data_IF_737996292567
#
_entry.id   IF_737996292567
#
_cell.length_a   1.000
_cell.length_b   1.000
_cell.length_c   1.000
_cell.angle_alpha   90.00
_cell.angle_beta   90.00
_cell.angle_gamma   90.00
#
_symmetry.space_group_name_H-M   'P 1'
#
loop_
_entity.id
_entity.type
_entity.pdbx_description
1 polymer ?
#
# COMPACT_ATOMS: atom_id res chain seq x y z
N UNK A 1 15.87 26.19 -1.80
CA UNK A 1 15.88 26.87 -0.24
C UNK A 1 15.21 24.90 0.37
N UNK A 2 15.99 24.30 1.34
CA UNK A 2 15.70 23.49 2.01
C UNK A 2 14.92 23.67 2.80
N UNK A 3 13.40 22.95 3.27
CA UNK A 3 12.19 23.38 4.16
C UNK A 3 12.71 22.16 5.15
N UNK A 4 12.85 22.11 6.29
CA UNK A 4 12.62 21.13 7.17
C UNK A 4 11.72 21.24 7.85
N UNK A 5 11.28 20.18 8.29
CA UNK A 5 10.15 19.67 8.66
C UNK A 5 9.50 19.89 9.95
N UNK A 6 9.06 21.17 10.30
CA UNK A 6 8.56 21.70 11.87
C UNK A 6 7.59 21.30 12.42
N UNK A 7 6.92 19.71 11.84
CA UNK A 7 5.93 19.63 12.62
C UNK A 7 6.62 18.94 14.04
N UNK A 8 5.42 19.50 15.23
CA UNK A 8 5.74 19.44 16.52
C UNK A 8 5.96 17.54 16.69
N UNK A 9 5.72 16.82 16.23
CA UNK A 9 5.63 15.40 16.36
C UNK A 9 7.12 15.07 15.51
N UNK A 10 7.47 15.83 14.82
CA UNK A 10 8.89 15.08 13.60
C UNK A 10 9.61 14.31 14.71
N UNK A 11 10.75 13.41 14.44
CA UNK A 11 11.24 12.51 14.88
C UNK A 11 10.56 12.03 16.39
N UNK A 12 9.17 11.94 16.83
CA UNK A 12 9.02 11.55 17.74
C UNK A 12 8.01 10.23 17.60
N UNK A 13 7.79 9.10 17.98
CA UNK A 13 7.10 8.03 18.11
C UNK A 13 6.00 7.94 17.62
N UNK A 14 5.83 7.52 16.47
CA UNK A 14 4.53 7.17 16.06
C UNK A 14 3.21 6.79 17.05
N UNK A 15 2.34 7.30 17.05
CA UNK A 15 1.18 6.95 17.87
C UNK A 15 0.96 5.46 17.58
N UNK A 16 0.33 4.66 18.45
CA UNK A 16 -0.09 3.49 18.36
C UNK A 16 -0.93 2.99 17.49
N UNK A 17 -1.79 4.10 16.91
CA UNK A 17 -2.70 3.61 16.21
C UNK A 17 -1.72 3.99 14.90
N UNK A 18 -0.71 4.90 14.62
CA UNK A 18 -0.09 4.90 13.25
C UNK A 18 0.88 3.92 12.90
N UNK A 19 1.73 3.51 14.56
CA UNK A 19 2.19 2.45 14.05
C UNK A 19 1.26 1.25 13.98
N UNK A 20 0.29 0.69 14.47
CA UNK A 20 -0.39 -0.16 14.04
C UNK A 20 -0.55 -0.15 12.00
N UNK A 21 -1.08 0.68 11.81
CA UNK A 21 -1.19 1.22 10.18
C UNK A 21 -0.23 1.34 9.32
N UNK A 22 0.59 1.91 9.58
CA UNK A 22 2.46 2.09 8.71
C UNK A 22 3.23 1.53 9.62
N UNK A 23 3.64 1.08 10.79
CA UNK A 23 4.70 0.03 10.81
C UNK A 23 4.46 -1.21 10.55
N UNK A 24 5.55 -2.24 11.02
CA UNK A 24 6.16 -3.66 9.97
C UNK A 24 4.37 -4.09 10.18
N UNK A 25 3.99 -4.35 11.24
CA UNK A 25 2.54 -5.10 11.29
C UNK A 25 1.23 -4.59 10.44
N UNK A 26 1.46 -3.47 10.14
CA UNK A 26 0.55 -2.60 9.14
C UNK A 26 0.74 -3.06 7.47
N UNK A 27 2.13 -2.79 7.29
CA UNK A 27 2.77 -3.63 6.22
C UNK A 27 2.69 -4.74 5.57
N UNK A 28 2.73 -5.48 6.65
CA UNK A 28 2.50 -7.44 6.11
C UNK A 28 0.85 -7.52 5.95
N UNK A 29 0.16 -6.44 6.92
CA UNK A 29 -1.55 -6.89 6.14
C UNK A 29 -1.80 -6.27 5.16
N UNK A 30 -0.97 -5.23 4.63
CA UNK A 30 -1.39 -4.71 3.33
C UNK A 30 -1.07 -5.41 1.98
N UNK A 31 0.23 -6.08 2.52
CA UNK A 31 0.98 -6.94 1.24
C UNK A 31 0.06 -8.20 1.33
N UNK A 32 -0.44 -8.99 2.50
CA UNK A 32 -1.15 -10.20 2.19
C UNK A 32 -2.26 -9.68 1.46
N UNK A 33 -2.96 -8.68 1.38
CA UNK A 33 -4.18 -8.13 0.78
C UNK A 33 -3.92 -7.49 -0.84
N UNK A 34 -2.60 -7.51 -0.93
CA UNK A 34 -2.37 -7.06 -2.39
C UNK A 34 -1.70 -8.25 -3.07
N UNK A 35 -1.50 -8.92 -2.38
CA UNK A 35 -0.88 -10.17 -2.86
C UNK A 35 -1.98 -11.26 -3.51
N UNK A 36 -3.53 -11.07 -2.56
CA UNK A 36 -4.41 -11.96 -3.27
C UNK A 36 -4.93 -11.25 -5.07
N UNK A 37 -4.00 -10.54 -5.59
CA UNK A 37 -4.20 -9.93 -6.61
C UNK A 37 -3.99 -10.50 -8.03
N UNK A 38 -4.01 -10.89 -9.19
CA UNK A 38 -3.65 -11.61 -10.02
C UNK A 38 -2.80 -10.55 -11.12
N UNK A 39 -2.36 -9.39 -10.25
CA UNK A 39 -1.38 -7.95 -11.22
C UNK A 39 -0.21 -7.32 -10.28
N UNK A 40 0.76 -8.21 -9.54
CA UNK A 40 1.98 -7.97 -8.70
C UNK A 40 2.90 -7.75 -9.50
N UNK A 41 2.91 -6.12 -9.99
CA UNK A 41 4.62 -6.17 -10.70
C UNK A 41 4.96 -5.12 -9.74
N UNK A 42 6.20 -5.35 -8.96
CA UNK A 42 7.02 -4.31 -8.87
C UNK A 42 7.28 -3.13 -9.39
N UNK A 43 6.91 -1.84 -8.84
CA UNK A 43 7.83 -1.13 -10.04
C UNK A 43 9.00 -0.38 -9.72
N UNK A 44 9.43 0.04 -10.70
CA UNK A 44 10.96 0.66 -10.94
C UNK A 44 11.25 1.37 -9.90
N UNK A 45 12.63 1.11 -8.82
CA UNK A 45 13.30 2.11 -8.35
C UNK A 45 14.43 2.83 -8.97
N UNK A 46 14.35 4.63 -9.45
CA UNK A 46 15.15 4.77 -10.19
C UNK A 46 16.63 5.73 -9.99
N UNK A 47 17.92 5.21 -10.06
CA UNK A 47 18.98 5.62 -9.54
C UNK A 47 19.35 7.17 -9.85
N UNK A 48 19.51 7.91 -9.40
CA UNK A 48 20.01 9.50 -10.15
C UNK A 48 21.05 9.99 -9.73
N UNK A 49 22.16 9.28 -9.83
CA UNK A 49 23.79 9.79 -9.22
C UNK A 49 24.39 11.35 -9.89
N UNK A 50 23.92 11.18 -11.22
CA UNK A 50 24.62 12.63 -11.66
C UNK A 50 23.39 13.37 -10.99
N UNK A 51 22.74 13.42 -10.72
CA UNK A 51 21.52 14.69 -10.12
C UNK A 51 22.09 14.89 -8.67
N UNK A 52 22.15 13.51 -7.91
CA UNK A 52 22.62 13.41 -6.69
C UNK A 52 23.95 14.63 -6.69
N UNK A 53 24.79 13.97 -7.48
CA UNK A 53 25.95 15.09 -7.49
C UNK A 53 25.73 16.32 -8.03
N UNK A 54 24.74 17.08 -8.52
CA UNK A 54 24.47 18.42 -9.01
C UNK A 54 24.09 19.34 -7.63
N UNK A 55 23.11 18.53 -7.03
CA UNK A 55 22.60 19.07 -5.66
C UNK A 55 23.39 18.92 -4.64
N UNK A 56 24.38 18.33 -4.24
CA UNK A 56 25.21 18.09 -3.01
C UNK A 56 24.84 17.23 -2.49
N UNK A 57 24.15 15.97 -2.77
CA UNK A 57 23.39 15.08 -1.53
C UNK A 57 24.19 13.31 -2.14
N UNK A 58 23.79 12.33 -0.86
CA UNK A 58 24.68 11.31 -0.86
C UNK A 58 24.02 10.13 -1.99
N UNK A 59 22.44 10.64 -2.00
CA UNK A 59 21.66 9.82 -3.51
C UNK A 59 20.44 10.06 -3.50
N UNK A 60 19.65 10.12 -4.56
CA UNK A 60 18.79 10.44 -4.88
C UNK A 60 17.72 9.22 -5.72
N UNK A 61 16.83 8.73 -5.27
CA UNK A 61 16.22 7.48 -5.67
C UNK A 61 15.03 7.81 -6.16
N UNK A 62 13.95 7.52 -7.47
CA UNK A 62 12.63 7.94 -7.70
C UNK A 62 11.62 6.55 -8.02
N UNK A 63 10.95 6.23 -7.12
CA UNK A 63 10.36 5.19 -6.92
C UNK A 63 8.96 5.38 -8.05
N UNK A 64 8.96 4.67 -8.93
CA UNK A 64 8.03 5.14 -10.35
C UNK A 64 6.64 4.46 -10.52
N UNK A 65 5.87 4.66 -9.46
CA UNK A 65 5.13 4.32 -9.40
C UNK A 65 3.50 4.72 -10.70
N UNK A 66 4.19 5.50 -12.07
CA UNK A 66 3.53 5.38 -12.83
C UNK A 66 2.75 4.65 -13.91
N UNK A 67 3.33 3.46 -13.42
CA UNK A 67 3.42 1.99 -14.10
C UNK A 67 2.61 0.90 -13.23
N UNK A 68 1.91 1.90 -12.20
CA UNK A 68 1.28 0.68 -10.97
C UNK A 68 0.29 0.01 -11.35
N UNK A 69 0.02 -0.78 -11.74
CA UNK A 69 -1.12 -1.86 -12.54
C UNK A 69 -1.61 -1.26 -13.18
N UNK A 70 -0.85 -0.28 -14.18
CA UNK A 70 -1.70 0.01 -15.57
C UNK A 70 -2.54 1.33 -15.78
N UNK A 71 -2.66 1.96 -14.32
CA UNK A 71 -3.81 2.91 -14.01
C UNK A 71 -3.06 4.38 -14.05
N UNK A 72 -2.00 4.40 -14.13
CA UNK A 72 -0.97 5.73 -13.85
C UNK A 72 -1.01 6.32 -12.91
N UNK A 73 -0.98 5.39 -11.63
CA UNK A 73 -0.72 5.82 -10.30
C UNK A 73 -0.88 5.24 -9.42
N UNK A 74 -0.09 5.25 -8.07
CA UNK A 74 -0.36 4.37 -6.86
C UNK A 74 -1.43 4.30 -6.40
N UNK A 75 -2.64 5.47 -6.54
CA UNK A 75 -3.83 5.04 -5.20
C UNK A 75 -4.59 4.08 -6.09
N UNK A 76 -4.68 3.56 -6.60
CA UNK A 76 -5.19 1.96 -7.10
C UNK A 76 -5.34 0.99 -5.85
N UNK A 77 -4.17 1.54 -5.44
CA UNK A 77 -3.05 0.42 -4.11
C UNK A 77 -4.64 0.58 -3.27
N UNK A 78 -5.06 1.67 -2.77
CA UNK A 78 -4.92 1.79 -0.94
C UNK A 78 -7.16 1.47 -1.79
N UNK A 79 -7.49 2.08 -2.94
CA UNK A 79 -8.63 1.64 -3.10
C UNK A 79 -9.40 0.42 -3.34
N UNK A 80 -7.91 -0.43 -3.83
CA UNK A 80 -8.36 -1.73 -3.58
C UNK A 80 -8.58 -2.72 -2.86
N UNK A 81 -7.23 -2.17 -2.01
CA UNK A 81 -7.29 -2.55 -0.56
C UNK A 81 -8.83 -2.34 0.46
N UNK A 82 -9.17 -1.21 0.10
CA UNK A 82 -10.21 -0.97 1.23
C UNK A 82 -11.48 -1.78 0.51
N UNK A 83 -11.47 -1.94 -0.86
CA UNK A 83 -12.73 -2.75 -1.71
C UNK A 83 -12.71 -4.22 -0.98
N UNK A 84 -11.55 -4.78 -0.92
CA UNK A 84 -11.29 -5.86 -0.66
C UNK A 84 -11.88 -6.16 0.98
N UNK A 85 -11.37 -5.42 1.88
CA UNK A 85 -12.37 -5.36 3.37
C UNK A 85 -13.65 -5.34 2.90
N UNK A 86 -13.99 -4.31 2.56
CA UNK A 86 -15.66 -4.20 2.38
C UNK A 86 -16.26 -5.59 1.60
N UNK A 87 -16.25 -5.88 0.62
CA UNK A 87 -16.32 -6.75 0.14
C UNK A 87 -16.03 -8.47 1.09
N UNK A 88 -14.77 -8.99 1.59
CA UNK A 88 -14.52 -9.94 2.60
C UNK A 88 -15.47 -9.77 4.01
N UNK A 89 -16.10 -8.52 4.61
CA UNK A 89 -16.64 -7.87 5.62
C UNK A 89 -18.19 -8.56 5.06
N UNK A 90 -18.45 -8.24 3.86
CA UNK A 90 -20.35 -8.50 3.40
C UNK A 90 -20.34 -9.87 3.09
N UNK A 91 -19.07 -10.54 3.07
CA UNK A 91 -19.10 -12.12 2.77
C UNK A 91 -19.39 -12.77 3.88
N UNK A 92 -18.88 -12.15 4.81
CA UNK A 92 -18.50 -12.62 6.44
C UNK A 92 -20.27 -12.79 6.97
N UNK A 93 -20.92 -11.03 6.69
CA UNK A 93 -22.15 -11.42 7.15
C UNK A 93 -23.14 -12.25 6.12
N UNK A 94 -23.04 -12.46 5.24
CA UNK A 94 -23.92 -12.85 3.89
C UNK A 94 -23.98 -14.31 4.74
N UNK A 95 -22.16 -15.15 4.61
CA UNK A 95 -22.18 -16.47 5.44
C UNK A 95 -21.95 -16.90 6.07
N UNK A 96 -22.32 -16.09 7.59
CA UNK A 96 -22.18 -16.52 8.38
C UNK A 96 -21.36 -17.01 9.11
N UNK A 97 -19.98 -16.55 8.54
CA UNK A 97 -18.36 -17.00 9.07
C UNK A 97 -17.46 -16.09 8.54
N UNK A 98 -16.43 -15.87 9.20
CA UNK A 98 -15.08 -15.41 8.66
C UNK A 98 -14.75 -15.94 7.09
N UNK A 99 -14.24 -14.88 6.90
CA UNK A 99 -13.61 -14.96 5.18
C UNK A 99 -12.30 -14.49 5.16
N UNK A 100 -11.45 -14.88 4.76
CA UNK A 100 -9.99 -14.68 4.63
C UNK A 100 -10.04 -14.07 3.24
N UNK A 101 -8.89 -13.39 3.09
CA UNK A 101 -8.56 -12.68 1.57
C UNK A 101 -8.01 -14.26 0.95
N UNK A 102 -7.35 -14.81 1.55
CA UNK A 102 -7.40 -15.92 0.39
C UNK A 102 -8.42 -16.34 -0.49
N UNK A 103 -9.76 -16.61 0.07
CA UNK A 103 -10.99 -16.80 -0.48
C UNK A 103 -11.68 -15.55 -0.79
N UNK A 104 -10.92 -14.22 -1.69
CA UNK A 104 -11.24 -13.49 -2.17
C UNK A 104 -12.09 -13.51 -3.86
N UNK A 105 -10.99 -14.79 -4.27
CA UNK A 105 -11.22 -15.33 -5.72
C UNK A 105 -12.46 -16.53 -5.65
N UNK A 106 -12.81 -16.72 -4.70
CA UNK A 106 -13.92 -17.50 -4.27
C UNK A 106 -15.15 -17.70 -5.02
N UNK A 107 -16.30 -18.52 -4.96
CA UNK A 107 -17.15 -18.44 -6.30
C UNK A 107 -18.57 -17.70 -5.43
N UNK A 108 -18.69 -18.31 -4.16
CA UNK A 108 -19.26 -17.43 -3.02
C UNK A 108 -19.02 -15.80 -2.97
N UNK A 109 -17.69 -15.72 -2.64
CA UNK A 109 -17.34 -14.51 -2.51
C UNK A 109 -17.32 -13.36 -3.67
N UNK A 110 -17.10 -13.82 -4.68
CA UNK A 110 -17.36 -13.35 -6.04
C UNK A 110 -18.98 -13.15 -6.68
N UNK A 111 -20.15 -13.94 -5.93
CA UNK A 111 -21.29 -13.85 -5.88
C UNK A 111 -21.65 -12.54 -5.44
N UNK A 112 -21.24 -12.06 -4.54
CA UNK A 112 -21.27 -10.37 -3.59
C UNK A 112 -21.31 -9.00 -4.47
N UNK A 113 -20.14 -9.68 -5.11
CA UNK A 113 -19.45 -8.46 -5.88
C UNK A 113 -18.50 -8.49 -7.07
#
# INVERSE_FOLDING_TARGET
>A
MFLLNRHPDHRHPLTPQDAAMLGLAGVEAAERFLAARDSQAETPLHALPALAGELGIGALHIKDEGKRLGLGSFKALGGAYAVMHLVLEEAGNRLGRSVDVAELHGADVKAIA
#
